data_IF_676222294053
#
_entry.id   IF_676222294053
#
_cell.length_a   1.000
_cell.length_b   1.000
_cell.length_c   1.000
_cell.angle_alpha   90.00
_cell.angle_beta   90.00
_cell.angle_gamma   90.00
#
_symmetry.space_group_name_H-M   'P 1'
#
loop_
_entity.id
_entity.type
_entity.pdbx_description
1 polymer ?
#
# COMPACT_ATOMS: atom_id res chain seq x y z
N UNK A 1 31.52 2.72 -9.08
CA UNK A 1 30.51 1.78 -9.32
C UNK A 1 29.27 2.56 -8.95
N UNK A 2 28.17 2.92 -9.90
CA UNK A 2 27.11 3.94 -9.44
C UNK A 2 25.97 3.07 -8.50
N UNK A 3 26.19 3.95 -7.09
CA UNK A 3 24.87 3.43 -6.40
C UNK A 3 23.59 3.67 -6.61
N UNK A 4 22.40 3.26 -5.65
CA UNK A 4 20.93 3.21 -5.78
C UNK A 4 21.35 4.79 -5.29
N UNK A 5 19.97 5.76 -5.19
CA UNK A 5 20.21 6.39 -4.28
C UNK A 5 19.52 6.49 -3.01
N UNK A 6 20.18 7.43 -2.42
CA UNK A 6 19.77 7.40 -1.00
C UNK A 6 17.87 7.32 -0.43
N UNK A 7 18.04 6.45 0.06
CA UNK A 7 16.25 6.43 0.62
C UNK A 7 15.41 5.37 -0.06
N UNK A 8 16.14 4.54 -1.35
CA UNK A 8 15.39 4.12 -2.45
C UNK A 8 15.75 2.80 -1.94
N UNK A 9 14.87 1.32 -2.85
CA UNK A 9 15.46 0.17 -2.34
C UNK A 9 15.11 -0.69 -3.61
N UNK A 10 16.06 -1.26 -4.29
CA UNK A 10 15.43 -2.20 -5.34
C UNK A 10 14.68 -3.89 -4.80
N UNK A 11 13.59 -3.76 -5.67
CA UNK A 11 12.98 -5.17 -5.54
C UNK A 11 13.54 -6.62 -6.45
N UNK A 12 14.40 -7.49 -5.53
CA UNK A 12 14.97 -8.16 -6.18
C UNK A 12 14.10 -9.24 -6.85
N UNK A 13 14.38 -10.41 -7.17
CA UNK A 13 13.37 -11.12 -7.74
C UNK A 13 12.97 -11.97 -6.55
N UNK A 14 14.31 -11.96 -5.73
CA UNK A 14 14.19 -12.99 -4.73
C UNK A 14 13.13 -12.36 -3.39
N UNK A 15 12.61 -11.42 -3.53
CA UNK A 15 11.51 -10.45 -2.78
C UNK A 15 10.62 -10.22 -3.30
N UNK A 16 9.96 -10.20 -4.85
CA UNK A 16 9.06 -9.66 -5.31
C UNK A 16 8.44 -10.46 -5.07
N UNK A 17 7.69 -11.97 -5.05
CA UNK A 17 6.87 -12.40 -4.79
C UNK A 17 5.94 -12.52 -3.42
N UNK A 18 6.65 -11.22 -2.14
CA UNK A 18 6.67 -11.14 -1.31
C UNK A 18 5.23 -10.00 -1.27
N UNK A 19 5.61 -9.20 -2.54
CA UNK A 19 5.03 -7.93 -3.20
C UNK A 19 3.84 -8.27 -3.72
N UNK A 20 4.22 -9.46 -4.45
CA UNK A 20 2.55 -9.81 -5.52
C UNK A 20 1.85 -10.86 -4.45
N UNK A 21 2.23 -10.96 -3.45
CA UNK A 21 1.24 -11.95 -2.55
C UNK A 21 0.78 -10.39 -1.94
N UNK A 22 0.59 -9.70 -1.60
CA UNK A 22 0.18 -8.40 -0.31
C UNK A 22 -1.04 -7.69 -1.69
N UNK A 23 -0.48 -7.62 -2.77
CA UNK A 23 -0.98 -6.72 -4.13
C UNK A 23 -2.04 -7.24 -4.53
N UNK A 24 -1.80 -8.85 -4.58
CA UNK A 24 -2.81 -9.58 -5.25
C UNK A 24 -4.36 -9.82 -4.33
N UNK A 25 -4.13 -9.50 -2.83
CA UNK A 25 -5.08 -9.74 -2.12
C UNK A 25 -5.39 -8.67 -1.63
N UNK A 26 -4.33 -7.42 -1.98
CA UNK A 26 -5.36 -5.47 -1.94
C UNK A 26 -6.16 -5.53 -3.39
N UNK A 27 -6.35 -6.37 -4.38
CA UNK A 27 -6.90 -6.40 -5.59
C UNK A 27 -8.18 -7.06 -5.41
N UNK A 28 -7.99 -8.62 -4.90
CA UNK A 28 -9.21 -9.15 -4.56
C UNK A 28 -9.78 -8.51 -3.91
N UNK A 29 -9.14 -7.67 -2.41
CA UNK A 29 -10.16 -7.38 -1.49
C UNK A 29 -11.25 -5.79 -2.02
N UNK A 30 -10.18 -5.04 -2.53
CA UNK A 30 -10.87 -3.81 -3.30
C UNK A 30 -12.05 -4.60 -4.18
N UNK A 31 -11.86 -5.32 -5.16
CA UNK A 31 -12.65 -6.20 -5.97
C UNK A 31 -13.81 -6.09 -5.08
N UNK A 32 -13.59 -7.20 -3.89
CA UNK A 32 -14.97 -7.55 -3.06
C UNK A 32 -16.15 -6.41 -2.60
N UNK A 33 -15.01 -5.94 -2.86
CA UNK A 33 -15.93 -4.23 -2.00
C UNK A 33 -16.47 -3.05 -3.21
N UNK A 34 -16.14 -4.00 -4.60
CA UNK A 34 -16.46 -3.01 -5.47
C UNK A 34 -15.67 -1.75 -6.32
N UNK A 35 -14.75 -1.86 -5.71
CA UNK A 35 -13.65 -1.02 -5.75
C UNK A 35 -12.71 -0.87 -7.44
N UNK A 36 -12.78 -0.16 -7.87
CA UNK A 36 -12.18 -0.36 -9.41
C UNK A 36 -10.65 -0.13 -9.29
N UNK A 37 -9.79 -0.32 -10.07
CA UNK A 37 -7.91 0.22 -10.30
C UNK A 37 -8.68 1.29 -11.31
N UNK A 38 -7.62 2.08 -10.58
CA UNK A 38 -7.09 3.97 -11.09
C UNK A 38 -5.40 3.93 -11.13
N UNK A 39 -5.18 4.48 -12.03
CA UNK A 39 -3.65 4.79 -12.28
C UNK A 39 -3.56 6.58 -12.73
N UNK A 40 -2.69 7.06 -12.41
CA UNK A 40 -2.45 8.28 -12.47
C UNK A 40 -1.09 8.49 -12.34
N UNK A 41 -0.40 9.62 -13.11
CA UNK A 41 0.57 9.90 -13.43
C UNK A 41 1.59 9.92 -12.15
N UNK A 42 2.93 9.92 -12.13
CA UNK A 42 4.10 9.40 -11.14
C UNK A 42 4.11 11.26 -11.24
N UNK A 43 4.04 11.66 -11.84
CA UNK A 43 4.17 13.22 -11.74
C UNK A 43 2.92 14.23 -12.01
N UNK A 44 2.57 15.51 -11.74
CA UNK A 44 1.62 16.47 -11.37
C UNK A 44 2.03 17.80 -11.17
N UNK A 45 1.37 18.49 -11.72
CA UNK A 45 1.55 20.05 -11.76
C UNK A 45 2.18 20.12 -10.27
N UNK A 46 2.62 21.00 -9.73
CA UNK A 46 3.11 21.20 -8.32
C UNK A 46 2.00 21.91 -7.27
N UNK A 47 1.30 22.64 -8.14
CA UNK A 47 -0.09 23.39 -7.53
C UNK A 47 -1.35 22.47 -7.42
N UNK A 48 -1.26 21.24 -7.55
CA UNK A 48 -2.72 20.69 -7.17
C UNK A 48 -2.06 20.12 -5.62
N UNK A 49 -0.35 20.17 -5.48
CA UNK A 49 -0.42 19.45 -3.91
C UNK A 49 -0.82 20.79 -3.19
N UNK A 50 0.45 22.13 -4.10
CA UNK A 50 0.17 22.86 -2.86
C UNK A 50 -1.32 23.14 -2.75
N UNK A 51 -2.59 23.03 -3.56
CA UNK A 51 -3.96 23.67 -2.85
C UNK A 51 -4.85 22.02 -2.33
N UNK A 52 -4.42 20.99 -2.35
CA UNK A 52 -4.64 19.73 -2.22
C UNK A 52 -4.21 18.68 -0.78
N UNK A 53 -2.89 19.34 -0.77
CA UNK A 53 -2.31 18.61 0.36
C UNK A 53 -2.29 19.63 1.80
N UNK A 54 -2.46 21.07 1.29
CA UNK A 54 -2.20 22.63 2.31
C UNK A 54 -0.71 22.59 2.23
N UNK A 55 -0.61 24.13 1.83
CA UNK A 55 0.77 25.11 2.15
C UNK A 55 1.64 25.19 3.84
N UNK A 56 0.96 24.31 4.82
CA UNK A 56 1.43 24.45 5.88
C UNK A 56 1.90 23.14 6.60
N UNK A 57 1.87 21.92 5.27
CA UNK A 57 2.12 20.24 5.54
C UNK A 57 3.74 20.14 5.72
N UNK A 58 4.17 19.43 6.46
CA UNK A 58 5.52 18.88 6.09
C UNK A 58 6.29 18.67 4.51
N UNK A 59 5.14 17.75 4.20
CA UNK A 59 5.35 17.33 2.71
C UNK A 59 5.11 18.72 1.92
N UNK A 60 4.32 19.53 1.74
CA UNK A 60 4.85 21.06 0.61
C UNK A 60 6.08 21.15 0.96
N UNK A 61 5.84 21.59 2.82
CA UNK A 61 7.05 22.76 2.75
C UNK A 61 8.29 22.00 2.76
N UNK A 62 8.47 20.73 2.99
CA UNK A 62 10.09 20.21 3.15
C UNK A 62 10.06 18.53 2.33
N UNK A 63 9.18 17.73 1.94
CA UNK A 63 9.36 16.65 1.41
C UNK A 63 9.06 16.67 -0.37
N UNK A 64 8.69 17.57 -0.74
CA UNK A 64 8.14 17.09 -2.29
C UNK A 64 9.78 16.93 -3.10
N UNK A 65 9.35 16.76 -3.80
CA UNK A 65 10.39 16.26 -4.89
C UNK A 65 9.96 17.07 -6.19
N UNK A 66 9.98 18.94 -6.30
CA UNK A 66 9.91 19.27 -7.31
C UNK A 66 10.64 19.90 -8.05
N UNK A 67 10.46 20.10 -9.57
CA UNK A 67 11.55 20.20 -11.01
C UNK A 67 10.60 20.61 -11.95
N UNK A 68 11.94 21.84 -12.31
CA UNK A 68 10.98 22.53 -13.76
C UNK A 68 11.05 21.48 -15.00
N UNK A 69 9.78 21.16 -15.41
CA UNK A 69 10.40 20.85 -16.82
C UNK A 69 10.79 21.48 -18.01
N UNK A 70 10.74 21.04 -19.23
CA UNK A 70 11.57 22.04 -20.26
C UNK A 70 10.69 22.66 -20.80
N UNK A 71 9.80 23.11 -20.58
CA UNK A 71 8.82 24.34 -21.22
C UNK A 71 8.22 25.41 -19.78
N UNK A 72 9.57 25.19 -18.71
CA UNK A 72 9.39 25.96 -17.65
C UNK A 72 8.32 25.58 -16.92
N UNK A 73 7.48 24.44 -16.71
CA UNK A 73 6.64 24.53 -15.80
C UNK A 73 6.48 23.48 -14.53
N UNK A 74 6.21 24.09 -13.31
CA UNK A 74 7.19 23.56 -11.83
C UNK A 74 5.77 21.80 -11.81
N UNK A 75 6.75 20.66 -11.80
CA UNK A 75 5.92 19.72 -11.78
C UNK A 75 7.20 18.86 -10.60
N UNK A 76 5.78 18.37 -9.93
CA UNK A 76 6.30 17.75 -8.61
C UNK A 76 5.99 15.80 -8.59
N UNK A 77 7.02 15.32 -8.16
CA UNK A 77 6.83 13.40 -8.41
C UNK A 77 6.09 13.46 -7.04
N UNK A 78 4.24 13.00 -6.93
CA UNK A 78 3.50 12.32 -6.14
C UNK A 78 3.87 12.70 -4.74
N UNK A 79 3.30 12.91 -3.56
CA UNK A 79 3.68 13.07 -2.74
C UNK A 79 3.20 11.84 -1.68
N UNK A 80 1.64 11.79 -2.44
CA UNK A 80 0.46 11.00 -1.72
C UNK A 80 -0.11 10.71 -2.64
N UNK A 81 -1.20 9.87 -3.27
CA UNK A 81 -2.50 9.50 -4.39
C UNK A 81 -3.68 10.38 -4.37
N UNK A 82 -3.81 10.82 -3.43
CA UNK A 82 -5.21 11.24 -3.46
C UNK A 82 -5.73 12.24 -4.36
N UNK A 83 -4.67 13.17 -4.43
CA UNK A 83 -4.54 14.57 -5.08
C UNK A 83 -4.45 13.94 -6.42
N UNK A 84 -3.73 13.56 -6.63
CA UNK A 84 -3.70 13.00 -7.99
C UNK A 84 -5.13 12.06 -8.64
N UNK A 85 -5.83 11.05 -7.64
CA UNK A 85 -6.48 10.65 -8.23
C UNK A 85 -8.18 11.80 -8.10
N UNK A 86 -8.14 12.41 -7.21
CA UNK A 86 -9.10 13.68 -7.06
C UNK A 86 -8.97 14.73 -8.40
N UNK A 87 -8.22 14.58 -9.04
CA UNK A 87 -7.65 15.70 -10.76
C UNK A 87 -8.09 14.80 -11.21
N UNK A 88 -7.85 13.58 -11.39
CA UNK A 88 -8.76 12.71 -12.43
C UNK A 88 -9.87 12.64 -12.74
N UNK A 89 -10.80 12.45 -11.25
CA UNK A 89 -12.26 12.14 -11.12
C UNK A 89 -12.61 13.59 -11.86
N UNK A 90 -12.28 14.69 -11.61
CA UNK A 90 -12.66 16.15 -12.04
C UNK A 90 -12.53 16.36 -13.64
N UNK A 91 -10.98 16.02 -14.35
CA UNK A 91 -10.69 15.64 -15.74
C UNK A 91 -11.15 15.22 -16.69
N UNK A 92 -11.58 13.59 -16.46
CA UNK A 92 -12.25 12.91 -16.58
C UNK A 92 -13.72 12.92 -16.55
N UNK A 93 -14.57 14.05 -15.50
CA UNK A 93 -15.97 14.12 -15.98
C UNK A 93 -16.44 12.67 -15.08
N UNK A 94 -15.78 12.17 -14.26
CA UNK A 94 -16.13 10.86 -13.58
C UNK A 94 -17.50 10.81 -12.20
N UNK A 95 -17.43 12.23 -12.01
CA UNK A 95 -18.96 12.54 -11.38
C UNK A 95 -20.39 12.86 -11.98
N UNK A 96 -20.12 12.81 -13.64
CA UNK A 96 -21.24 12.55 -14.31
C UNK A 96 -21.82 10.88 -14.32
N UNK A 97 -20.91 10.03 -13.90
CA UNK A 97 -20.63 8.70 -13.97
C UNK A 97 -21.75 8.27 -12.70
N UNK A 98 -21.95 6.36 -12.50
CA UNK A 98 -22.53 6.14 -11.24
C UNK A 98 -21.65 6.70 -9.93
N UNK A 99 -22.45 6.94 -9.04
CA UNK A 99 -22.31 7.22 -7.88
C UNK A 99 -22.48 6.40 -6.87
N UNK A 100 -21.70 6.01 -6.02
CA UNK A 100 -20.43 6.45 -5.33
C UNK A 100 -19.70 6.14 -6.25
N UNK A 101 -18.37 7.45 -6.81
CA UNK A 101 -17.39 6.09 -7.64
C UNK A 101 -16.54 5.47 -6.38
N UNK A 102 -15.58 4.10 -6.68
CA UNK A 102 -15.16 3.68 -5.82
C UNK A 102 -13.72 3.23 -6.45
N UNK A 103 -12.74 3.89 -6.06
CA UNK A 103 -11.21 3.65 -7.03
C UNK A 103 -10.33 3.21 -5.90
N UNK A 104 -9.43 1.75 -6.20
CA UNK A 104 -8.13 1.84 -5.37
C UNK A 104 -7.08 2.14 -6.94
N UNK A 105 -5.81 2.53 -5.65
CA UNK A 105 -4.56 2.49 -6.52
C UNK A 105 -3.28 1.55 -5.76
N UNK A 106 -2.84 1.38 -6.36
CA UNK A 106 -1.39 0.77 -6.07
C UNK A 106 0.31 1.52 -6.63
N UNK A 107 0.77 2.00 -6.16
CA UNK A 107 1.45 3.17 -6.75
C UNK A 107 2.65 3.58 -5.93
N UNK A 108 3.72 3.89 -6.63
CA UNK A 108 5.13 4.62 -6.32
C UNK A 108 4.69 6.27 -5.64
N UNK A 109 4.95 6.56 -4.21
CA UNK A 109 5.07 7.60 -3.66
C UNK A 109 6.59 8.37 -3.22
N UNK A 110 6.58 9.85 -3.18
CA UNK A 110 7.70 10.22 -3.77
C UNK A 110 7.85 10.82 -2.12
N UNK A 111 8.57 11.04 -1.07
CA UNK A 111 8.88 12.04 -0.21
C UNK A 111 10.63 12.31 0.53
N UNK A 112 10.88 13.29 0.36
CA UNK A 112 12.59 13.75 0.94
C UNK A 112 12.69 13.17 2.40
N UNK A 113 11.79 12.27 2.75
CA UNK A 113 12.00 12.27 4.20
C UNK A 113 13.09 11.59 4.99
N UNK A 114 13.98 11.94 6.11
CA UNK A 114 15.08 11.22 6.65
C UNK A 114 14.61 9.56 6.69
N UNK A 115 15.31 8.82 6.06
CA UNK A 115 15.36 7.61 5.32
C UNK A 115 15.31 6.22 7.20
N UNK A 116 14.09 5.64 7.12
CA UNK A 116 14.32 4.61 8.60
C UNK A 116 13.92 3.52 8.00
N UNK A 117 13.59 2.36 8.78
CA UNK A 117 12.84 1.11 8.41
C UNK A 117 11.30 1.30 8.36
N UNK A 118 10.86 0.97 7.02
CA UNK A 118 9.68 1.11 6.87
C UNK A 118 9.41 2.57 6.43
N UNK A 119 10.30 3.60 6.15
CA UNK A 119 9.78 4.72 5.84
C UNK A 119 11.18 5.15 4.44
N UNK A 120 10.62 4.77 3.46
CA UNK A 120 12.00 5.16 2.16
C UNK A 120 11.12 6.92 1.78
N UNK A 121 11.93 7.43 0.97
CA UNK A 121 11.95 8.21 0.02
C UNK A 121 10.92 7.90 -1.15
N UNK A 122 11.22 7.00 -1.87
CA UNK A 122 10.33 6.12 -2.86
C UNK A 122 9.56 4.63 -2.01
N UNK A 123 8.34 5.01 -1.70
CA UNK A 123 7.74 3.92 -0.97
C UNK A 123 6.39 3.44 -2.03
N UNK A 124 5.63 2.53 -1.39
CA UNK A 124 4.37 2.10 -2.65
C UNK A 124 3.27 2.01 -1.47
N UNK A 125 2.09 2.61 -2.39
CA UNK A 125 1.30 2.84 -1.43
C UNK A 125 -0.12 2.22 -2.09
N UNK A 126 -0.84 1.23 -1.16
CA UNK A 126 -2.13 1.22 -1.72
C UNK A 126 -3.20 1.94 -0.94
N UNK A 127 -4.11 2.44 -1.86
CA UNK A 127 -4.53 3.68 -1.29
C UNK A 127 -6.48 3.43 -2.03
N UNK A 128 -7.12 3.41 -1.56
CA UNK A 128 -8.58 4.25 -1.77
C UNK A 128 -9.57 4.59 -1.71
N UNK A 129 -10.45 5.64 -2.64
CA UNK A 129 -10.88 6.48 -2.75
C UNK A 129 -12.76 6.56 -2.98
N UNK A 130 -13.44 6.66 -2.25
CA UNK A 130 -15.13 6.54 -2.36
C UNK A 130 -15.30 8.19 -2.52
N UNK A 131 -15.76 8.74 -3.68
CA UNK A 131 -16.70 10.43 -4.23
C UNK A 131 -17.78 9.91 -4.34
N UNK A 132 -18.85 11.36 -3.82
CA UNK A 132 -20.18 11.29 -4.34
C UNK A 132 -20.88 10.78 -2.84
N UNK A 133 -20.24 10.09 -1.87
CA UNK A 133 -21.69 10.17 -0.80
C UNK A 133 -21.10 10.62 0.48
N UNK A 134 -21.94 11.15 1.38
CA UNK A 134 -21.91 12.00 2.63
C UNK A 134 -22.40 11.03 3.61
N UNK A 135 -22.67 10.08 3.03
CA UNK A 135 -23.16 9.26 3.97
C UNK A 135 -22.03 8.45 5.12
N UNK A 136 -22.25 8.47 6.40
CA UNK A 136 -21.39 7.50 7.39
C UNK A 136 -21.34 6.46 7.34
N UNK A 137 -21.85 5.63 6.04
CA UNK A 137 -22.10 4.10 5.45
C UNK A 137 -20.62 3.99 4.33
N UNK A 138 -20.23 5.39 4.38
CA UNK A 138 -19.15 5.50 3.22
C UNK A 138 -17.99 5.24 3.72
N UNK A 139 -17.69 5.79 4.87
CA UNK A 139 -16.62 5.80 6.50
C UNK A 139 -16.75 4.50 6.51
N UNK A 140 -17.74 3.58 6.66
CA UNK A 140 -17.68 2.47 7.61
C UNK A 140 -17.29 1.36 6.51
N UNK A 141 -17.80 1.55 5.40
CA UNK A 141 -17.32 0.85 4.19
C UNK A 141 -15.74 0.81 3.94
N UNK A 142 -15.35 1.91 3.73
CA UNK A 142 -13.67 2.30 3.66
C UNK A 142 -13.12 1.87 4.72
N UNK A 143 -13.28 2.13 5.69
CA UNK A 143 -12.57 1.44 7.16
C UNK A 143 -12.92 -0.22 6.91
N UNK A 144 -14.03 -0.93 6.81
CA UNK A 144 -14.50 -2.08 6.40
C UNK A 144 -13.30 -3.14 5.86
N UNK A 145 -13.18 -2.28 4.41
CA UNK A 145 -12.06 -2.65 3.08
C UNK A 145 -10.83 -2.95 4.14
N UNK A 146 -10.52 -1.69 4.50
CA UNK A 146 -9.27 -1.36 5.40
C UNK A 146 -8.83 -2.50 6.40
N UNK A 147 -9.49 -2.90 7.14
CA UNK A 147 -9.66 -4.15 8.28
C UNK A 147 -9.98 -5.39 7.70
N UNK A 148 -10.82 -5.56 6.25
CA UNK A 148 -10.37 -6.91 5.55
C UNK A 148 -9.40 -7.15 5.20
N UNK A 149 -8.90 -5.84 4.50
CA UNK A 149 -7.28 -6.07 3.92
C UNK A 149 -6.49 -6.89 4.84
N UNK A 150 -6.02 -6.12 5.74
CA UNK A 150 -5.61 -6.41 6.96
C UNK A 150 -4.94 -7.32 7.72
N UNK A 151 -6.52 -8.53 7.85
CA UNK A 151 -6.93 -9.20 8.50
C UNK A 151 -6.26 -10.81 7.23
N UNK A 152 -6.70 -10.47 6.08
CA UNK A 152 -6.28 -10.95 4.97
C UNK A 152 -4.89 -11.32 4.49
N UNK A 153 -3.86 -10.05 4.59
CA UNK A 153 -2.50 -10.76 4.63
C UNK A 153 -1.89 -10.74 6.07
N UNK A 154 -2.98 -11.52 7.14
CA UNK A 154 -2.45 -12.06 8.31
C UNK A 154 -2.22 -11.01 9.57
N UNK A 155 -2.35 -10.10 9.31
CA UNK A 155 -2.31 -9.24 10.27
C UNK A 155 -3.44 -9.35 11.59
N UNK A 156 -2.71 -9.44 13.11
CA UNK A 156 -3.49 -10.50 13.72
C UNK A 156 -3.46 -9.04 15.22
N UNK A 157 -2.28 -8.43 15.45
CA UNK A 157 -3.06 -7.43 16.44
C UNK A 157 -2.82 -5.71 16.21
N UNK A 158 -3.66 -5.90 15.54
CA UNK A 158 -4.49 -4.77 15.06
C UNK A 158 -5.34 -3.83 15.79
N UNK A 159 -5.05 -2.18 16.38
CA UNK A 159 -5.97 -1.46 17.28
C UNK A 159 -6.55 -0.59 15.79
N UNK A 160 -7.60 -0.33 15.79
CA UNK A 160 -8.69 0.75 15.35
C UNK A 160 -8.79 1.76 16.20
N UNK A 161 -7.98 2.84 15.68
CA UNK A 161 -8.39 4.04 16.81
C UNK A 161 -9.23 4.83 15.62
N UNK A 162 -10.47 5.15 15.74
CA UNK A 162 -11.08 6.53 15.41
C UNK A 162 -11.17 8.02 16.07
N UNK A 163 -11.34 8.80 15.00
CA UNK A 163 -11.32 10.45 16.03
C UNK A 163 -12.78 10.89 14.60
N UNK A 164 -13.01 12.17 15.57
CA UNK A 164 -13.65 13.30 14.15
C UNK A 164 -13.22 14.42 14.69
N UNK A 165 -12.54 15.36 13.19
CA UNK A 165 -11.82 16.45 13.56
C UNK A 165 -12.91 17.80 12.65
N UNK A 166 -14.28 17.06 13.13
CA UNK A 166 -15.62 18.18 12.76
C UNK A 166 -15.61 18.50 11.22
N UNK A 167 -16.31 19.63 10.58
CA UNK A 167 -16.38 20.23 9.96
C UNK A 167 -15.52 21.61 9.81
N UNK A 168 -15.08 22.40 8.73
CA UNK A 168 -15.17 23.69 9.21
C UNK A 168 -15.91 24.31 10.47
N UNK A 169 -16.87 24.47 10.34
CA UNK A 169 -17.52 25.41 11.74
C UNK A 169 -17.43 24.44 13.07
N UNK A 170 -17.30 23.25 13.34
CA UNK A 170 -16.66 22.79 14.32
C UNK A 170 -15.36 23.28 14.94
N UNK A 171 -14.26 23.11 13.92
CA UNK A 171 -12.66 23.54 13.82
C UNK A 171 -12.79 25.01 14.17
N UNK A 172 -13.38 26.26 13.93
CA UNK A 172 -12.94 27.44 13.91
C UNK A 172 -13.63 27.52 15.79
N UNK A 173 -14.38 27.33 16.18
CA UNK A 173 -14.87 26.95 17.99
C UNK A 173 -13.63 26.03 18.30
N UNK A 174 -13.36 24.79 18.16
CA UNK A 174 -12.10 24.45 18.59
C UNK A 174 -10.91 24.85 18.65
N UNK A 175 -10.83 25.25 17.79
CA UNK A 175 -9.17 26.26 17.40
C UNK A 175 -8.99 27.24 18.08
N UNK A 176 -10.19 27.81 18.01
CA UNK A 176 -10.38 28.87 19.55
C UNK A 176 -9.81 28.48 20.81
N UNK A 177 -10.67 27.73 21.23
CA UNK A 177 -10.26 27.32 22.92
C UNK A 177 -9.30 26.07 22.59
N UNK A 178 -8.48 25.75 21.60
CA UNK A 178 -6.99 25.39 21.55
C UNK A 178 -6.11 26.20 21.54
N UNK A 179 -6.33 27.14 21.11
CA UNK A 179 -5.21 28.23 20.87
C UNK A 179 -5.07 29.16 21.92
N UNK A 180 -5.89 28.74 23.16
CA UNK A 180 -6.15 29.99 24.39
C UNK A 180 -5.61 28.60 25.20
N UNK A 181 -5.75 27.28 25.68
CA UNK A 181 -5.42 26.24 26.19
C UNK A 181 -3.57 26.49 25.81
N UNK A 182 -3.27 26.42 24.54
CA UNK A 182 -1.85 26.33 24.03
C UNK A 182 -1.39 27.68 24.40
N UNK A 183 -1.75 28.74 24.30
CA UNK A 183 -0.98 30.12 24.21
C UNK A 183 -0.51 30.45 25.83
N UNK A 184 -1.06 29.61 26.72
CA UNK A 184 -0.51 30.04 28.32
C UNK A 184 0.83 29.24 28.24
N UNK A 185 0.98 27.97 28.00
CA UNK A 185 2.16 27.39 27.41
C UNK A 185 3.06 27.39 26.56
N UNK A 186 2.90 28.44 25.44
CA UNK A 186 3.91 28.22 24.23
C UNK A 186 5.17 28.19 24.32
N UNK A 187 5.60 29.29 25.08
CA UNK A 187 6.56 29.30 25.30
C UNK A 187 7.30 28.01 26.16
N UNK A 188 7.20 26.81 26.73
CA UNK A 188 7.56 25.91 26.83
C UNK A 188 7.75 24.60 26.16
N UNK A 189 6.90 25.02 24.77
CA UNK A 189 7.42 23.88 23.39
C UNK A 189 8.02 23.98 22.72
N UNK A 190 8.39 22.98 21.59
CA UNK A 190 9.12 23.12 20.66
C UNK A 190 8.94 24.52 19.96
N UNK A 191 10.09 24.88 19.24
CA UNK A 191 10.07 25.93 18.13
C UNK A 191 9.36 25.40 17.14
N UNK A 192 9.22 24.11 16.78
CA UNK A 192 7.70 23.67 15.46
C UNK A 192 6.59 23.69 16.09
N UNK A 193 6.76 23.40 17.09
CA UNK A 193 4.87 23.76 18.04
C UNK A 193 4.64 25.41 17.87
N UNK A 194 5.38 26.07 18.48
CA UNK A 194 5.33 27.56 17.83
C UNK A 194 5.22 28.03 16.84
N UNK A 195 5.35 27.86 15.79
CA UNK A 195 5.79 28.20 14.04
C UNK A 195 4.23 27.61 14.07
N UNK A 196 3.94 26.38 14.09
CA UNK A 196 2.85 25.58 13.76
C UNK A 196 1.35 26.63 15.13
N UNK A 197 1.44 26.75 15.93
CA UNK A 197 0.13 27.69 16.80
C UNK A 197 -0.52 28.53 15.64
N UNK A 198 -0.26 29.52 15.19
CA UNK A 198 -0.68 30.42 14.37
C UNK A 198 -1.87 30.02 13.09
N UNK A 199 -0.65 28.99 12.14
CA UNK A 199 -1.11 28.60 11.33
C UNK A 199 -1.47 27.19 10.98
N UNK A 200 -1.50 26.24 11.70
CA UNK A 200 -2.39 24.91 11.93
C UNK A 200 -1.76 24.31 13.54
N UNK A 201 -2.97 25.02 14.16
CA UNK A 201 -2.76 24.35 15.97
C UNK A 201 -3.24 23.13 16.18
N UNK A 202 -4.14 22.59 15.63
CA UNK A 202 -4.25 21.00 15.51
C UNK A 202 -2.65 20.39 15.38
N UNK A 203 -2.02 20.41 14.49
CA UNK A 203 -0.90 19.73 14.26
C UNK A 203 0.30 19.74 15.75
N UNK A 204 0.13 20.45 16.31
CA UNK A 204 0.35 20.76 17.90
C UNK A 204 0.45 19.23 18.52
N UNK A 205 -0.90 18.93 18.72
CA UNK A 205 -1.40 17.63 19.17
C UNK A 205 -0.88 16.06 18.80
N UNK A 206 -0.19 16.22 17.44
CA UNK A 206 0.92 15.51 16.57
C UNK A 206 2.38 15.64 17.35
N UNK A 207 2.65 15.88 18.05
CA UNK A 207 3.85 16.80 18.23
C UNK A 207 4.75 15.48 19.06
N UNK A 208 5.87 15.12 18.27
CA UNK A 208 6.75 14.16 19.22
C UNK A 208 7.23 14.41 20.30
N UNK A 209 7.55 15.48 20.78
CA UNK A 209 8.66 16.07 22.11
C UNK A 209 7.70 15.24 23.29
N UNK A 210 8.02 15.09 24.28
CA UNK A 210 7.51 14.64 25.48
C UNK A 210 7.01 16.03 26.54
N UNK A 211 7.98 17.03 25.91
CA UNK A 211 7.02 18.31 26.45
C UNK A 211 6.43 18.62 26.13
N UNK A 212 6.09 18.74 24.54
CA UNK A 212 4.90 19.27 24.19
C UNK A 212 3.79 18.12 24.24
N UNK A 213 3.97 16.69 24.33
CA UNK A 213 2.86 15.91 24.66
C UNK A 213 2.01 15.70 26.27
N UNK A 214 2.84 16.06 27.15
CA UNK A 214 3.05 16.39 28.62
C UNK A 214 2.02 17.89 28.76
N UNK A 215 2.19 18.92 27.84
CA UNK A 215 1.16 20.52 27.75
C UNK A 215 -0.04 20.02 27.09
N UNK A 216 -0.16 18.80 25.71
CA UNK A 216 -1.25 18.71 25.02
C UNK A 216 -1.69 17.38 25.82
N UNK A 217 -1.44 17.00 26.81
CA UNK A 217 -2.44 15.85 27.35
C UNK A 217 -3.87 16.30 28.08
N UNK A 218 -3.63 17.60 28.06
CA UNK A 218 -4.92 17.84 28.55
C UNK A 218 -5.59 18.65 28.07
N UNK A 219 -5.24 19.34 26.79
CA UNK A 219 -6.08 19.84 25.97
C UNK A 219 -7.09 19.61 25.80
N UNK A 220 -7.91 20.86 25.22
CA UNK A 220 -9.83 19.93 24.96
C UNK A 220 -9.63 19.33 24.27
N UNK A 221 -10.28 18.62 23.49
CA UNK A 221 -11.10 17.59 22.72
C UNK A 221 -11.93 17.91 21.27
N UNK A 222 -11.94 17.70 20.88
CA UNK A 222 -12.66 18.34 19.46
C UNK A 222 -13.69 17.23 19.41
N UNK A 223 -13.60 16.08 20.12
CA UNK A 223 -14.98 15.45 19.93
C UNK A 223 -15.94 16.34 21.13
N UNK A 224 -15.30 16.88 21.66
CA UNK A 224 -16.80 18.01 22.54
C UNK A 224 -17.40 19.25 22.00
N UNK A 225 -16.48 19.61 20.26
CA UNK A 225 -16.82 20.79 20.21
C UNK A 225 -17.72 20.67 18.59
N UNK A 226 -17.93 19.05 18.31
CA UNK A 226 -18.58 18.57 17.07
C UNK A 226 -19.60 19.44 17.42
N UNK A 227 -20.42 19.65 16.01
CA UNK A 227 -21.96 20.64 15.90
C UNK A 227 -22.65 18.87 16.22
N UNK A 228 -23.91 19.30 16.03
CA UNK A 228 -25.47 18.10 15.91
C UNK A 228 -24.98 17.13 14.67
N UNK A 229 -24.75 18.04 13.23
CA UNK A 229 -24.18 16.61 11.95
C UNK A 229 -22.58 16.22 12.19
N UNK A 230 -21.99 16.46 12.84
CA UNK A 230 -20.68 16.18 12.43
C UNK A 230 -21.08 14.88 13.83
N UNK A 231 -21.41 15.47 14.70
CA UNK A 231 -21.72 14.12 16.16
C UNK A 231 -22.79 13.23 15.43
N UNK A 232 -23.63 13.35 15.26
CA UNK A 232 -24.56 12.35 14.43
C UNK A 232 -23.68 11.34 13.25
N UNK A 233 -23.14 12.04 12.55
CA UNK A 233 -22.31 11.35 11.89
C UNK A 233 -21.50 10.41 12.58
N UNK A 234 -20.32 11.30 13.34
CA UNK A 234 -19.71 10.34 14.19
C UNK A 234 -19.97 9.42 14.66
N UNK A 235 -21.33 9.21 15.11
CA UNK A 235 -21.87 8.02 16.15
C UNK A 235 -23.03 7.53 14.96
N UNK A 236 -23.31 7.44 13.92
CA UNK A 236 -23.61 6.36 12.99
C UNK A 236 -22.37 5.79 12.56
N UNK A 237 -21.54 6.26 12.27
CA UNK A 237 -20.11 5.30 12.13
C UNK A 237 -19.71 3.92 12.74
N UNK A 238 -19.88 4.68 14.19
CA UNK A 238 -19.53 3.96 15.33
C UNK A 238 -20.39 2.64 15.55
N UNK A 239 -21.45 3.06 15.21
CA UNK A 239 -22.67 1.89 15.10
C UNK A 239 -22.49 0.65 14.21
N UNK A 240 -22.27 1.47 13.24
CA UNK A 240 -22.37 0.64 11.83
C UNK A 240 -20.90 -0.33 11.98
N UNK A 241 -20.09 0.38 12.63
CA UNK A 241 -18.59 -0.69 12.99
C UNK A 241 -18.81 -1.19 13.76
N UNK A 242 -19.86 -1.19 15.21
CA UNK A 242 -20.04 -2.29 16.36
C UNK A 242 -20.78 -3.25 15.32
N UNK A 243 -22.06 -3.09 14.94
CA UNK A 243 -23.27 -4.14 13.94
C UNK A 243 -22.72 -5.01 13.06
N UNK A 244 -21.18 -4.91 12.70
CA UNK A 244 -20.11 -5.51 11.74
C UNK A 244 -19.37 -6.16 12.33
N UNK A 245 -19.17 -5.80 14.05
CA UNK A 245 -18.26 -6.39 14.76
C UNK A 245 -16.95 -6.42 14.81
N UNK A 246 -16.86 -5.09 14.56
CA UNK A 246 -14.97 -4.21 14.03
C UNK A 246 -14.87 -3.46 15.44
N UNK A 247 -13.90 -3.96 16.30
CA UNK A 247 -13.68 -3.37 17.23
C UNK A 247 -12.67 -2.15 17.36
N UNK A 248 -12.91 -1.16 17.83
CA UNK A 248 -12.46 0.52 17.56
C UNK A 248 -12.16 1.18 18.95
N UNK A 249 -10.67 1.77 18.79
CA UNK A 249 -10.93 2.97 20.46
C UNK A 249 -11.32 4.47 19.42
N UNK A 250 -12.51 5.40 20.44
CA UNK A 250 -11.97 6.49 20.22
C UNK A 250 -11.26 7.54 20.60
N UNK A 251 -10.40 7.81 19.31
CA UNK A 251 -8.52 9.04 20.20
C UNK A 251 -8.41 10.12 19.73
N UNK A 252 -9.25 10.83 20.65
CA UNK A 252 -9.07 12.08 20.22
C UNK A 252 -7.57 13.03 19.62
N UNK A 253 -6.77 12.38 20.05
CA UNK A 253 -5.53 12.54 19.88
C UNK A 253 -5.18 12.27 18.44
N UNK A 254 -5.84 11.74 17.42
CA UNK A 254 -5.18 11.11 16.50
C UNK A 254 -5.44 12.97 14.97
N UNK A 255 -4.80 12.98 14.54
CA UNK A 255 -5.08 14.26 13.52
C UNK A 255 -3.48 13.91 12.59
N UNK A 256 -4.62 14.06 11.18
CA UNK A 256 -3.88 13.42 9.67
C UNK A 256 -2.36 14.38 9.42
N UNK A 257 -2.06 13.81 8.89
CA UNK A 257 -0.60 14.24 8.31
C UNK A 257 -1.10 15.49 7.37
N UNK A 258 -2.07 15.75 6.65
CA UNK A 258 -2.82 16.38 5.39
C UNK A 258 -3.73 17.41 5.85
N UNK A 259 -3.65 18.79 5.15
CA UNK A 259 -4.89 19.42 5.65
C UNK A 259 -6.38 19.01 5.27
N UNK A 260 -6.34 18.15 4.34
CA UNK A 260 -7.95 18.34 3.52
C UNK A 260 -9.09 17.31 4.56
N UNK A 261 -8.87 16.80 5.39
CA UNK A 261 -9.19 15.72 6.30
C UNK A 261 -10.29 16.53 7.00
N UNK A 262 -11.59 16.11 7.10
CA UNK A 262 -12.45 16.55 7.42
C UNK A 262 -13.81 15.55 7.99
N UNK A 263 -14.03 15.68 9.20
CA UNK A 263 -14.77 14.51 10.02
C UNK A 263 -14.06 13.54 10.30
N UNK A 264 -14.40 12.20 10.20
CA UNK A 264 -14.09 10.82 10.20
C UNK A 264 -13.04 11.03 10.00
N UNK A 265 -11.77 10.62 10.72
CA UNK A 265 -10.17 10.00 10.47
C UNK A 265 -10.68 8.60 11.68
N UNK A 266 -9.32 7.95 10.46
CA UNK A 266 -9.09 6.70 11.17
C UNK A 266 -7.09 6.39 11.30
N UNK A 267 -6.71 5.42 12.76
CA UNK A 267 -5.60 4.49 12.18
C UNK A 267 -6.07 3.35 12.35
N UNK A 268 -5.32 2.43 11.66
CA UNK A 268 -4.82 1.11 12.26
C UNK A 268 -3.15 1.07 12.93
N UNK A 269 -3.13 0.51 13.68
CA UNK A 269 -1.70 0.91 14.56
C UNK A 269 -1.71 -0.95 14.89
N UNK A 270 -0.58 -1.82 14.37
CA UNK A 270 0.28 -2.59 14.68
C UNK A 270 0.42 -2.44 16.15
N UNK A 271 0.26 -3.12 17.13
CA UNK A 271 1.70 -3.34 17.91
C UNK A 271 2.86 -4.08 18.03
N UNK A 272 3.01 -4.73 17.25
CA UNK A 272 4.08 -5.51 16.54
C UNK A 272 5.41 -4.81 16.49
N UNK A 273 5.12 -2.98 16.13
CA UNK A 273 6.53 -2.55 15.54
C UNK A 273 7.05 -1.30 16.24
N UNK A 274 6.38 -1.08 17.49
CA UNK A 274 6.90 -0.05 18.36
C UNK A 274 5.88 1.38 18.29
N UNK A 275 7.35 2.65 18.64
CA UNK A 275 6.21 3.76 18.89
C UNK A 275 5.91 4.64 17.34
N UNK A 276 6.01 3.36 16.24
CA UNK A 276 5.48 4.04 14.91
C UNK A 276 4.56 2.67 14.16
N UNK A 277 3.73 2.15 14.80
CA UNK A 277 2.37 1.43 14.91
C UNK A 277 1.71 1.63 13.72
N UNK A 278 1.33 2.98 12.81
CA UNK A 278 0.48 3.20 12.25
C UNK A 278 0.56 2.57 10.95
N UNK A 279 -0.06 1.44 10.32
CA UNK A 279 0.32 1.06 9.08
C UNK A 279 -1.12 1.57 8.01
N UNK A 280 -2.21 1.73 8.52
CA UNK A 280 -3.19 2.51 7.42
C UNK A 280 -3.61 3.49 8.19
N UNK A 281 -4.04 4.79 7.25
CA UNK A 281 -4.36 5.76 7.65
C UNK A 281 -5.07 6.48 6.72
N UNK A 282 -6.58 6.85 7.40
CA UNK A 282 -7.73 7.68 6.20
C UNK A 282 -8.48 8.52 7.00
N UNK A 283 -9.57 8.91 6.36
CA UNK A 283 -10.44 9.60 6.57
C UNK A 283 -11.57 10.49 5.66
N UNK A 284 -12.18 11.12 5.73
CA UNK A 284 -13.27 11.96 5.22
C UNK A 284 -12.26 13.10 4.57
N UNK A 285 -12.72 13.87 3.34
CA UNK A 285 -11.84 14.85 2.88
C UNK A 285 -13.16 15.80 1.72
N UNK A 286 -14.30 16.10 2.22
CA UNK A 286 -15.30 16.71 1.38
C UNK A 286 -15.29 17.81 0.77
N UNK A 287 -13.71 18.80 1.44
CA UNK A 287 -13.49 20.00 0.53
C UNK A 287 -12.89 19.48 -0.52
N UNK A 288 -11.79 18.78 -0.62
CA UNK A 288 -10.83 18.18 -1.60
C UNK A 288 -11.02 18.63 -3.25
N UNK A 289 -11.99 17.72 -3.55
CA UNK A 289 -12.13 17.99 -5.23
C UNK A 289 -12.79 19.72 -5.21
N UNK A 290 -13.60 20.38 -4.42
CA UNK A 290 -13.21 21.89 -4.80
C UNK A 290 -11.91 22.76 -4.33
N UNK A 291 -11.33 22.42 -3.72
CA UNK A 291 -10.23 23.14 -3.63
C UNK A 291 -9.01 23.11 -4.80
N UNK A 292 -8.82 21.76 -5.24
CA UNK A 292 -8.32 21.21 -6.95
C UNK A 292 -9.40 21.63 -8.13
N UNK A 293 -10.43 22.29 -7.61
CA UNK A 293 -10.72 23.01 -8.83
C UNK A 293 -12.11 22.57 -9.27
N UNK A 294 -12.86 21.41 -8.93
CA UNK A 294 -14.08 20.83 -9.07
C UNK A 294 -15.03 21.32 -8.47
N UNK A 295 -16.32 20.40 -8.57
CA UNK A 295 -18.04 20.82 -7.45
C UNK A 295 -17.30 20.51 -6.49
N UNK A 296 -18.10 20.78 -5.34
CA UNK A 296 -17.99 20.21 -4.07
C UNK A 296 -18.84 18.49 -4.05
N UNK A 297 -17.67 17.67 -3.72
CA UNK A 297 -17.93 16.64 -3.74
C UNK A 297 -17.31 15.91 -2.41
N UNK A 298 -18.53 15.05 -1.81
CA UNK A 298 -17.99 14.48 -0.84
C UNK A 298 -17.09 13.29 -0.87
N UNK A 299 -16.09 13.34 -0.09
CA UNK A 299 -14.86 11.91 -0.47
C UNK A 299 -14.35 11.18 0.92
N UNK A 300 -14.25 9.77 1.15
CA UNK A 300 -13.79 9.16 2.11
C UNK A 300 -12.50 7.84 1.35
N UNK A 301 -11.49 7.83 2.17
CA UNK A 301 -10.32 7.11 1.41
C UNK A 301 -9.29 6.85 2.68
N UNK A 302 -8.40 5.81 2.44
CA UNK A 302 -7.31 5.84 3.10
C UNK A 302 -5.76 5.40 2.05
N UNK A 303 -4.52 5.95 3.12
CA UNK A 303 -3.46 5.13 2.41
C UNK A 303 -2.70 4.56 3.02
N UNK A 304 -2.21 3.50 3.34
CA UNK A 304 -1.17 1.85 3.93
C UNK A 304 0.17 2.03 2.42
N UNK A 305 1.19 2.08 3.34
CA UNK A 305 2.60 2.10 2.94
C UNK A 305 3.04 0.07 3.14
N UNK A 306 3.24 0.15 1.61
CA UNK A 306 3.15 -1.95 1.33
C UNK A 306 4.94 -2.05 2.44
N UNK A 307 5.52 -1.06 2.28
CA UNK A 307 6.99 -1.44 2.76
C UNK A 307 6.53 -1.17 4.31
N UNK A 308 5.89 -0.90 5.08
CA UNK A 308 6.18 -1.01 6.17
C UNK A 308 4.87 -2.14 6.84
N UNK A 309 3.79 -2.37 5.68
CA UNK A 309 2.92 -3.32 5.90
C UNK A 309 3.88 -5.32 5.62
N UNK A 310 4.99 -4.81 5.12
CA UNK A 310 5.60 -6.22 4.92
C UNK A 310 6.96 -6.30 5.82
N UNK A 311 7.50 -5.15 6.61
CA UNK A 311 8.46 -5.23 7.56
C UNK A 311 7.25 -5.96 8.87
N UNK A 312 6.29 -5.35 8.99
CA UNK A 312 5.44 -6.13 10.16
C UNK A 312 5.11 -7.62 9.59
N UNK A 313 4.67 -7.94 8.67
CA UNK A 313 4.21 -9.29 8.79
C UNK A 313 5.44 -10.33 8.50
N UNK A 314 6.67 -9.54 8.10
CA UNK A 314 7.86 -10.44 8.18
C UNK A 314 8.22 -10.58 9.56
N UNK A 315 8.18 -9.33 10.34
CA UNK A 315 8.65 -9.15 11.72
C UNK A 315 7.74 -10.37 12.98
N UNK A 316 6.59 -10.50 12.43
CA UNK A 316 5.67 -11.46 13.07
C UNK A 316 5.79 -12.85 12.41
N UNK A 317 6.44 -13.60 11.78
CA UNK A 317 6.09 -14.44 10.54
C UNK A 317 4.81 -14.85 10.35
N UNK A 318 4.23 -14.10 10.02
CA UNK A 318 2.64 -14.07 9.79
C UNK A 318 2.83 -13.92 7.91
N UNK A 319 4.18 -13.92 7.27
CA UNK A 319 4.21 -13.75 6.01
C UNK A 319 3.93 -15.17 5.30
N UNK A 320 2.38 -15.65 4.75
CA UNK A 320 2.61 -16.77 4.21
C UNK A 320 2.90 -16.80 2.25
N UNK A 321 3.55 -15.82 1.87
CA UNK A 321 3.87 -15.53 0.61
C UNK A 321 4.85 -17.01 -0.08
N UNK A 322 4.72 -17.28 -0.86
CA UNK A 322 5.49 -18.64 -1.20
C UNK A 322 6.43 -17.92 -2.72
N UNK A 323 7.76 -18.11 -2.98
CA UNK A 323 8.27 -17.95 -3.60
C UNK A 323 7.57 -18.78 -5.28
N UNK A 324 7.80 -18.51 -6.20
CA UNK A 324 7.58 -19.04 -7.76
C UNK A 324 8.29 -19.75 -7.46
N UNK A 325 8.46 -21.73 -8.00
CA UNK A 325 9.58 -22.28 -7.75
C UNK A 325 9.24 -23.08 -9.59
N UNK A 326 10.09 -23.35 -10.69
CA UNK A 326 10.11 -24.13 -11.60
C UNK A 326 9.53 -25.11 -10.99
N UNK A 327 8.37 -25.64 -12.18
CA UNK A 327 7.95 -27.43 -11.87
C UNK A 327 8.32 -27.73 -12.08
N UNK A 328 9.02 -27.68 -13.49
CA UNK A 328 10.19 -28.85 -13.93
C UNK A 328 11.26 -28.12 -14.67
N UNK A 329 12.54 -28.85 -14.49
CA UNK A 329 14.15 -28.66 -15.20
C UNK A 329 14.18 -29.89 -15.59
N UNK A 330 14.24 -30.09 -17.49
CA UNK A 330 14.60 -30.68 -18.33
C UNK A 330 16.02 -30.54 -18.55
N UNK A 331 17.18 -31.66 -18.25
CA UNK A 331 18.19 -31.69 -18.43
C UNK A 331 18.81 -32.42 -19.47
N UNK A 332 19.37 -31.90 -20.65
CA UNK A 332 19.85 -32.68 -21.70
C UNK A 332 21.19 -32.96 -21.77
N UNK A 333 21.68 -33.88 -22.27
CA UNK A 333 22.95 -34.28 -22.42
C UNK A 333 23.01 -34.71 -23.91
N UNK A 334 23.78 -33.79 -24.74
CA UNK A 334 23.96 -33.67 -26.34
C UNK A 334 23.35 -32.83 -26.96
N UNK A 335 23.23 -33.11 -28.66
CA UNK A 335 22.56 -31.96 -29.53
C UNK A 335 21.40 -32.45 -29.55
N UNK A 336 21.33 -33.43 -29.54
CA UNK A 336 19.70 -34.03 -30.23
C UNK A 336 18.69 -33.68 -29.04
N UNK A 337 19.26 -34.18 -27.53
CA UNK A 337 18.19 -33.89 -26.49
C UNK A 337 17.85 -32.52 -26.21
N UNK A 338 19.17 -31.88 -26.51
CA UNK A 338 18.90 -30.11 -26.35
C UNK A 338 17.17 -29.72 -27.50
N UNK A 339 17.88 -30.16 -28.53
CA UNK A 339 16.78 -29.62 -29.74
C UNK A 339 15.32 -30.07 -28.96
N UNK A 340 15.06 -31.43 -28.27
CA UNK A 340 13.89 -31.84 -28.37
C UNK A 340 13.35 -31.44 -26.47
N UNK A 341 14.48 -31.12 -25.57
CA UNK A 341 14.68 -30.02 -24.57
C UNK A 341 13.72 -29.10 -24.95
N UNK A 342 14.33 -28.20 -25.80
CA UNK A 342 13.71 -26.76 -25.94
C UNK A 342 12.28 -26.83 -26.46
N UNK A 343 12.12 -27.85 -27.21
CA UNK A 343 10.42 -28.39 -28.01
C UNK A 343 9.73 -28.68 -26.52
N UNK A 344 10.05 -29.58 -25.61
CA UNK A 344 9.24 -29.79 -24.75
C UNK A 344 9.23 -28.28 -23.96
N UNK A 345 10.10 -27.66 -23.59
CA UNK A 345 10.03 -26.74 -22.61
C UNK A 345 9.34 -25.77 -23.40
N UNK A 346 8.81 -25.24 -24.43
CA UNK A 346 8.24 -24.66 -25.23
C UNK A 346 6.87 -24.80 -24.91
N UNK A 347 6.57 -26.40 -25.33
CA UNK A 347 5.01 -26.76 -25.53
C UNK A 347 4.17 -26.84 -23.95
N UNK A 348 5.39 -27.27 -22.64
CA UNK A 348 5.34 -27.27 -21.38
C UNK A 348 4.48 -25.18 -21.12
N UNK A 349 5.59 -24.10 -21.10
CA UNK A 349 5.39 -23.21 -20.84
C UNK A 349 3.96 -22.57 -21.60
N UNK A 350 3.83 -23.32 -23.04
CA UNK A 350 2.42 -22.69 -24.01
C UNK A 350 1.22 -23.39 -22.91
N UNK A 351 1.25 -24.48 -22.49
CA UNK A 351 0.22 -25.23 -21.26
C UNK A 351 0.67 -24.58 -19.89
N UNK A 352 0.98 -23.69 -19.91
CA UNK A 352 0.90 -22.57 -18.29
C UNK A 352 1.90 -23.61 -17.54
N UNK A 353 3.04 -25.05 -17.58
CA UNK A 353 3.13 -25.40 -16.74
C UNK A 353 4.89 -24.83 -16.85
N UNK A 354 5.63 -24.03 -15.99
CA UNK A 354 6.48 -23.35 -15.49
C UNK A 354 7.94 -24.48 -15.55
N UNK A 355 8.34 -24.75 -16.63
CA UNK A 355 9.30 -25.36 -17.50
C UNK A 355 10.54 -24.47 -17.90
N UNK A 356 12.32 -25.21 -17.26
CA UNK A 356 13.08 -24.49 -17.43
C UNK A 356 13.96 -25.96 -18.62
N UNK A 357 15.24 -25.28 -19.06
CA UNK A 357 16.52 -25.99 -19.69
C UNK A 357 17.39 -25.60 -19.43
N UNK A 358 18.62 -25.92 -19.49
CA UNK A 358 19.81 -25.19 -20.06
C UNK A 358 20.24 -24.66 -21.60
N UNK A 359 20.59 -23.20 -20.51
CA UNK A 359 20.75 -22.47 -22.14
C UNK A 359 22.30 -21.74 -21.93
N UNK A 360 22.61 -22.65 -21.03
CA UNK A 360 24.44 -22.28 -21.02
C UNK A 360 25.38 -22.85 -21.25
N UNK A 361 25.10 -24.01 -21.82
CA UNK A 361 25.84 -25.28 -22.60
C UNK A 361 26.63 -26.57 -21.26
N UNK A 362 25.90 -26.39 -19.96
CA UNK A 362 26.27 -26.35 -18.88
C UNK A 362 26.06 -28.49 -19.04
N UNK A 363 27.68 -28.92 -18.19
CA UNK A 363 27.66 -30.07 -18.01
C UNK A 363 26.20 -30.87 -16.85
N UNK A 364 25.95 -32.14 -17.00
CA UNK A 364 24.80 -33.07 -16.29
C UNK A 364 24.79 -32.23 -14.90
N UNK A 365 25.90 -32.47 -14.28
CA UNK A 365 26.42 -31.94 -13.11
C UNK A 365 25.88 -30.48 -12.36
N UNK A 366 26.21 -29.68 -13.37
CA UNK A 366 26.17 -28.01 -13.23
C UNK A 366 24.41 -27.92 -13.44
N UNK A 367 23.86 -28.75 -14.25
CA UNK A 367 22.63 -28.28 -14.50
C UNK A 367 22.01 -29.17 -13.58
N UNK A 368 22.09 -30.01 -12.65
CA UNK A 368 21.28 -30.42 -11.30
C UNK A 368 21.43 -29.70 -10.27
N UNK A 369 22.59 -29.05 -10.42
CA UNK A 369 23.01 -28.25 -9.68
C UNK A 369 22.11 -26.81 -9.64
N UNK A 370 22.15 -26.04 -10.82
CA UNK A 370 21.18 -25.16 -11.01
C UNK A 370 19.60 -25.70 -10.92
N UNK A 371 19.15 -26.54 -11.25
CA UNK A 371 17.52 -26.96 -10.64
C UNK A 371 17.20 -27.00 -9.05
N UNK A 372 18.52 -27.29 -8.71
CA UNK A 372 18.51 -27.56 -7.43
C UNK A 372 18.46 -26.22 -6.60
N UNK A 373 19.09 -25.76 -7.21
CA UNK A 373 19.55 -23.89 -6.62
C UNK A 373 18.18 -23.44 -6.76
N UNK A 374 17.48 -23.21 -7.72
CA UNK A 374 16.71 -22.78 -8.61
C UNK A 374 14.96 -23.29 -8.03
N UNK A 375 15.05 -24.31 -6.91
CA UNK A 375 14.11 -24.70 -6.41
C UNK A 375 13.21 -25.53 -7.41
N UNK A 376 13.60 -26.20 -8.30
CA UNK A 376 13.29 -26.83 -9.40
C UNK A 376 12.33 -28.10 -8.71
N UNK A 377 10.86 -28.12 -9.02
CA UNK A 377 10.48 -29.26 -8.00
C UNK A 377 10.30 -30.77 -8.60
N UNK A 378 10.84 -30.58 -9.94
CA UNK A 378 11.33 -32.61 -10.71
C UNK A 378 12.01 -31.71 -11.73
N UNK A 379 13.24 -32.84 -12.21
CA UNK A 379 13.84 -32.87 -13.21
C UNK A 379 13.88 -34.18 -13.67
N UNK A 380 13.98 -33.66 -14.97
CA UNK A 380 14.25 -34.74 -16.26
C UNK A 380 15.69 -34.79 -16.61
N UNK A 381 16.29 -35.69 -16.66
CA UNK A 381 17.73 -35.99 -17.73
C UNK A 381 17.07 -36.66 -19.30
N UNK A 382 17.50 -35.77 -19.71
CA UNK A 382 17.35 -36.25 -21.53
C UNK A 382 17.90 -36.69 -22.04
N UNK A 383 18.67 -37.80 -22.48
CA UNK A 383 19.76 -37.84 -23.12
C UNK A 383 19.37 -38.92 -24.34
N UNK A 384 20.54 -39.54 -25.27
CA UNK A 384 20.25 -40.00 -26.46
C UNK A 384 19.04 -41.53 -25.70
N UNK A 385 19.64 -42.25 -25.09
CA UNK A 385 19.11 -43.53 -24.47
C UNK A 385 17.93 -43.49 -24.36
N UNK A 386 17.16 -42.14 -23.44
CA UNK A 386 15.89 -41.96 -23.36
C UNK A 386 14.68 -40.92 -24.45
N UNK A 387 15.53 -40.93 -25.40
CA UNK A 387 15.30 -40.78 -26.78
C UNK A 387 14.89 -41.50 -27.62
N UNK A 388 15.49 -42.78 -27.75
CA UNK A 388 15.42 -43.58 -28.31
C UNK A 388 14.66 -44.97 -27.64
N UNK A 389 14.45 -44.92 -25.96
CA UNK A 389 12.96 -45.76 -25.30
C UNK A 389 12.06 -44.76 -25.82
N UNK A 390 11.55 -43.53 -26.06
CA UNK A 390 10.77 -42.63 -25.99
C UNK A 390 9.78 -42.54 -24.78
N UNK A 391 10.90 -42.81 -23.55
CA UNK A 391 10.61 -42.65 -22.01
C UNK A 391 12.14 -41.74 -21.49
N UNK A 392 11.67 -40.50 -20.24
CA UNK A 392 12.24 -40.00 -18.94
C UNK A 392 11.97 -40.43 -17.75
N UNK A 393 12.95 -40.33 -16.84
CA UNK A 393 12.81 -40.49 -15.59
C UNK A 393 12.10 -39.04 -14.93
N UNK A 394 11.23 -38.48 -14.21
CA UNK A 394 10.72 -37.60 -13.70
C UNK A 394 10.99 -37.99 -12.32
N UNK A 395 12.42 -37.05 -11.63
CA UNK A 395 12.58 -36.93 -10.57
C UNK A 395 12.32 -36.07 -9.85
N UNK A 396 11.05 -36.40 -8.85
CA UNK A 396 10.85 -35.04 -7.82
C UNK A 396 11.98 -34.83 -6.76
N UNK A 397 12.15 -33.55 -6.54
CA UNK A 397 13.51 -33.02 -5.91
C UNK A 397 13.39 -33.29 -4.52
N UNK A 398 12.09 -33.34 -3.56
CA UNK A 398 12.14 -33.02 -2.56
C UNK A 398 12.32 -34.77 -1.44
N UNK A 399 11.87 -35.61 -1.96
CA UNK A 399 12.43 -36.78 -1.66
C UNK A 399 13.14 -37.58 -3.17
N UNK A 400 13.43 -37.27 -3.84
CA UNK A 400 14.03 -38.00 -4.89
C UNK A 400 13.55 -39.13 -5.12
N UNK A 401 12.07 -39.45 -5.26
CA UNK A 401 11.51 -40.28 -5.90
C UNK A 401 11.10 -39.74 -7.84
N UNK A 402 11.07 -41.16 -7.99
CA UNK A 402 11.32 -41.38 -9.27
C UNK A 402 10.32 -41.80 -10.23
N UNK A 403 9.48 -41.53 -11.15
CA UNK A 403 8.43 -42.14 -12.09
C UNK A 403 9.04 -42.15 -13.38
N UNK A 404 8.38 -43.10 -14.22
CA UNK A 404 9.21 -43.18 -15.70
C UNK A 404 7.65 -42.53 -16.44
N UNK A 405 7.83 -42.21 -16.96
CA UNK A 405 6.77 -40.92 -18.04
C UNK A 405 7.50 -41.07 -19.63
N UNK A 406 6.59 -41.53 -20.46
CA UNK A 406 6.88 -41.06 -21.99
C UNK A 406 7.19 -40.22 -22.19
N UNK A 407 7.70 -39.44 -23.41
CA UNK A 407 8.73 -38.38 -23.62
C UNK A 407 7.16 -37.43 -24.24
N UNK A 408 6.29 -38.22 -25.05
CA UNK A 408 5.07 -37.40 -25.81
C UNK A 408 4.17 -37.00 -24.60
N UNK A 409 3.87 -37.78 -23.54
CA UNK A 409 2.59 -37.53 -22.33
C UNK A 409 3.32 -36.64 -21.55
N UNK A 410 4.84 -36.21 -21.55
CA UNK A 410 5.06 -35.48 -20.68
C UNK A 410 4.57 -34.13 -20.05
N UNK A 411 4.20 -33.68 -20.74
CA UNK A 411 3.42 -32.62 -21.07
C UNK A 411 2.00 -32.22 -20.11
N UNK A 412 1.34 -33.31 -20.42
CA UNK A 412 0.25 -34.04 -19.54
C UNK A 412 0.26 -34.42 -18.29
N UNK A 413 1.82 -35.00 -17.85
CA UNK A 413 2.39 -34.96 -16.36
C UNK A 413 2.11 -33.82 -15.29
N UNK A 414 2.15 -32.87 -16.03
CA UNK A 414 2.11 -31.74 -15.49
C UNK A 414 1.34 -30.81 -15.29
N UNK A 415 0.35 -31.05 -16.19
CA UNK A 415 -1.16 -30.40 -16.27
C UNK A 415 -1.97 -30.69 -15.12
N UNK A 416 -1.54 -31.39 -13.85
CA UNK A 416 -2.67 -31.65 -13.22
C UNK A 416 -2.30 -31.15 -11.81
#
# INVERSE_FOLDING_TARGET
>A
MINIPKGTKDMLPSEAYKWHYVENIAREVAACFGFKEIRTPMFEHTELFLRGVGETTDIVTKEMYTFDDKGGRSMTLRPEGTAGVARCFIENGLHQGVMPMKAYYIASIFRYEKPQNGRLREHHQFGVECYGSDSPSADAEVITLASTFLRKVGLKNLELNLNSIGCPKCRAEYNKALKEYIGANLHLMCGQCQARFEKNPLRILDCKEEKCKEITKNAPKITDYLCDDCRAHFQEVQRILTSLGIEFKVNPGIVRGLDYYTRTVFEFVSTDIGAQGTVCGGGRYNNLVEEVGGKPTPAVGFGLGLERLLLVLENTNNLEAQEECTDVYIAPMGEKAEELARKLVFDMRNAGIKAETDIMNRGLKAQMKYADRTGAKYVCVLGDDEIEKGTVNVKRMSDSVTEECRIDELCRYFEK
#
